data_IF_527829030083
#
_entry.id   IF_527829030083
#
_cell.length_a   1.000
_cell.length_b   1.000
_cell.length_c   1.000
_cell.angle_alpha   90.00
_cell.angle_beta   90.00
_cell.angle_gamma   90.00
#
_symmetry.space_group_name_H-M   'P 1'
#
loop_
_entity.id
_entity.type
_entity.pdbx_description
1 polymer ?
#
# COMPACT_ATOMS: atom_id res chain seq x y z
N UNK A 1 22.99 17.28 -1.02
CA UNK A 1 24.27 16.95 -0.43
C UNK A 1 24.91 16.05 -0.84
N UNK A 2 26.29 16.30 -1.05
CA UNK A 2 27.02 15.12 -2.53
C UNK A 2 27.75 14.47 -1.43
N UNK A 3 27.67 13.26 -1.22
CA UNK A 3 28.60 11.72 -0.65
C UNK A 3 29.34 11.78 -1.73
N UNK A 4 30.80 11.91 -1.15
CA UNK A 4 32.17 11.73 -1.99
C UNK A 4 33.00 10.16 -1.54
N UNK A 5 32.88 9.52 -2.14
CA UNK A 5 33.64 8.35 -1.80
C UNK A 5 34.81 8.44 -3.03
N UNK A 6 36.02 8.14 -1.87
CA UNK A 6 37.17 7.99 -1.96
C UNK A 6 38.16 6.52 -2.15
N UNK A 7 37.80 5.89 -3.19
CA UNK A 7 38.52 4.39 -3.93
C UNK A 7 39.93 4.06 -3.93
N UNK A 8 41.04 4.00 -2.97
CA UNK A 8 42.06 3.87 -3.34
C UNK A 8 42.47 2.56 -3.53
N UNK A 9 43.21 2.24 -4.62
CA UNK A 9 43.35 0.71 -5.28
C UNK A 9 44.86 0.48 -4.00
N UNK A 10 45.81 -1.00 -4.32
CA UNK A 10 46.82 -1.19 -3.59
C UNK A 10 47.87 -0.60 -4.64
N UNK A 11 47.85 0.28 -5.59
CA UNK A 11 48.96 1.08 -6.23
C UNK A 11 48.52 2.36 -6.22
N UNK A 12 48.02 2.84 -4.98
CA UNK A 12 47.74 4.41 -4.85
C UNK A 12 46.66 4.99 -5.57
N UNK A 13 46.36 4.72 -6.93
CA UNK A 13 45.10 5.44 -7.55
C UNK A 13 43.62 5.69 -7.11
N UNK A 14 44.07 7.55 -7.07
CA UNK A 14 42.50 7.65 -6.40
C UNK A 14 41.93 7.74 -7.16
N UNK A 15 40.82 7.56 -7.82
CA UNK A 15 39.37 7.37 -7.69
C UNK A 15 38.16 8.04 -7.57
N UNK A 16 38.12 9.09 -7.37
CA UNK A 16 37.04 9.76 -6.82
C UNK A 16 35.76 9.40 -7.51
N UNK A 17 34.44 8.67 -6.93
CA UNK A 17 33.57 9.03 -7.37
C UNK A 17 32.45 9.70 -6.64
N UNK A 18 31.70 10.30 -7.81
CA UNK A 18 30.41 11.69 -6.71
C UNK A 18 28.99 10.93 -6.87
N UNK A 19 28.58 10.00 -6.20
CA UNK A 19 26.79 10.29 -6.65
C UNK A 19 26.22 11.42 -6.07
N UNK A 20 25.43 11.34 -7.13
CA UNK A 20 24.10 12.09 -6.79
C UNK A 20 23.34 11.18 -6.53
N UNK A 21 22.92 12.37 -5.24
CA UNK A 21 21.93 11.43 -4.45
C UNK A 21 20.67 11.88 -4.69
N UNK A 22 20.26 10.74 -5.24
CA UNK A 22 19.09 10.36 -5.92
C UNK A 22 17.56 11.19 -4.84
N UNK A 23 16.76 12.24 -5.58
CA UNK A 23 15.93 13.17 -4.72
C UNK A 23 15.14 12.75 -3.76
N UNK A 24 15.17 12.91 -2.71
CA UNK A 24 14.24 12.58 -1.48
C UNK A 24 13.03 12.75 -2.04
N UNK A 25 12.35 11.45 -1.56
CA UNK A 25 11.17 10.80 -1.43
C UNK A 25 10.50 11.91 -1.00
N UNK A 26 9.79 12.27 -1.81
CA UNK A 26 8.18 12.60 -1.22
C UNK A 26 7.31 12.12 -0.54
N UNK A 27 7.47 11.80 1.17
CA UNK A 27 6.03 10.54 1.72
C UNK A 27 4.87 11.92 1.59
N UNK A 28 4.19 11.19 0.90
CA UNK A 28 3.09 11.60 0.84
C UNK A 28 2.07 10.91 2.14
N UNK A 29 1.49 11.74 2.98
CA UNK A 29 1.27 11.24 4.26
C UNK A 29 -0.58 11.28 3.53
N UNK A 30 -1.36 10.66 3.85
CA UNK A 30 -2.85 10.52 3.75
C UNK A 30 -3.60 10.65 5.07
N UNK A 31 -4.16 11.51 5.32
CA UNK A 31 -5.49 11.98 6.62
C UNK A 31 -7.06 11.51 6.33
N UNK A 32 -6.94 11.21 7.26
CA UNK A 32 -8.68 10.81 7.34
C UNK A 32 -9.64 12.37 7.50
N UNK A 33 -10.52 12.46 7.58
CA UNK A 33 -11.15 14.01 7.36
C UNK A 33 -11.03 14.80 8.45
N UNK A 34 -10.56 14.10 9.78
CA UNK A 34 -10.56 14.25 11.47
C UNK A 34 -9.36 14.38 11.49
N UNK A 35 -8.64 14.51 10.93
CA UNK A 35 -7.06 14.92 10.57
C UNK A 35 -5.98 13.53 11.07
N UNK A 36 -6.45 12.58 11.62
CA UNK A 36 -5.77 11.30 12.21
C UNK A 36 -4.96 10.78 11.08
N UNK A 37 -3.98 10.32 10.65
CA UNK A 37 -3.55 9.60 9.81
C UNK A 37 -4.09 8.18 9.62
N UNK A 38 -4.31 7.95 8.43
CA UNK A 38 -4.81 6.87 7.63
C UNK A 38 -3.81 5.79 7.64
N UNK A 39 -4.30 4.53 8.51
CA UNK A 39 -3.74 3.43 8.89
C UNK A 39 -3.15 2.46 7.36
N UNK A 40 -2.02 2.37 7.54
CA UNK A 40 -1.69 1.50 6.38
C UNK A 40 -1.68 0.06 6.89
N UNK A 41 -2.55 -0.56 6.60
CA UNK A 41 -2.83 -2.72 7.15
C UNK A 41 -2.26 -3.17 5.70
N UNK A 42 -1.09 -3.38 6.16
CA UNK A 42 -0.82 -4.75 4.77
C UNK A 42 -0.76 -6.27 5.05
N UNK A 43 -2.34 -6.37 4.59
CA UNK A 43 -2.97 -7.27 4.52
C UNK A 43 -2.49 -8.23 4.17
N UNK A 44 -1.46 -9.57 4.71
CA UNK A 44 -1.42 -10.57 3.73
C UNK A 44 -2.57 -11.60 3.44
N UNK A 45 -2.98 -11.76 2.36
CA UNK A 45 -4.16 -12.85 2.11
C UNK A 45 -4.60 -13.44 2.62
N UNK A 46 -3.14 -14.89 2.88
CA UNK A 46 -3.73 -15.60 3.59
C UNK A 46 -4.19 -15.78 5.34
N UNK A 47 -4.12 -14.65 5.67
CA UNK A 47 -4.39 -13.91 7.22
C UNK A 47 -5.38 -13.52 7.15
N UNK A 48 -6.43 -13.41 6.12
CA UNK A 48 -7.56 -12.86 5.84
C UNK A 48 -8.76 -14.45 6.07
N UNK A 49 -9.42 -14.36 6.85
CA UNK A 49 -10.48 -15.08 7.39
C UNK A 49 -11.44 -14.76 5.98
N UNK A 50 -11.77 -15.30 4.73
CA UNK A 50 -12.13 -15.40 3.97
C UNK A 50 -13.93 -17.12 3.60
N UNK A 51 -13.44 -17.75 5.28
CA UNK A 51 -14.51 -18.59 5.15
C UNK A 51 -15.92 -17.89 5.30
N UNK A 52 -16.95 -18.81 4.24
CA UNK A 52 -18.52 -18.49 4.31
C UNK A 52 -18.73 -18.49 6.14
N UNK A 53 -18.91 -19.22 7.11
CA UNK A 53 -18.84 -19.54 8.53
C UNK A 53 -17.91 -18.12 9.02
N UNK A 54 -17.12 -17.71 8.64
CA UNK A 54 -16.17 -16.47 9.66
C UNK A 54 -16.87 -15.13 8.69
N UNK A 55 -17.41 -15.04 7.31
CA UNK A 55 -17.75 -13.90 6.87
C UNK A 55 -19.51 -13.37 7.43
N UNK A 56 -20.02 -14.63 8.20
CA UNK A 56 -21.58 -14.88 7.71
C UNK A 56 -21.82 -14.27 9.70
N UNK A 57 -20.78 -14.53 9.76
CA UNK A 57 -20.49 -14.27 11.89
C UNK A 57 -21.47 -13.35 12.85
N UNK A 58 -21.28 -12.48 11.95
CA UNK A 58 -22.35 -11.39 12.59
C UNK A 58 -22.94 -10.82 11.70
N UNK A 59 -23.56 -11.32 10.58
CA UNK A 59 -24.40 -11.17 9.82
C UNK A 59 -25.00 -11.53 8.91
N UNK A 60 -26.53 -11.84 8.07
CA UNK A 60 -27.02 -13.01 7.38
C UNK A 60 -26.42 -12.48 5.68
N UNK A 61 -26.42 -13.53 5.10
CA UNK A 61 -25.92 -13.78 3.47
C UNK A 61 -26.31 -12.39 3.17
N UNK A 62 -27.57 -12.36 3.08
CA UNK A 62 -28.40 -10.90 1.88
C UNK A 62 -27.41 -9.16 2.60
N UNK A 63 -27.23 -9.37 3.70
CA UNK A 63 -26.39 -8.26 4.35
C UNK A 63 -25.26 -8.53 4.23
N UNK A 64 -24.56 -9.53 4.09
CA UNK A 64 -22.87 -9.83 3.36
C UNK A 64 -22.94 -9.48 1.77
N UNK A 65 -23.93 -9.47 1.27
CA UNK A 65 -23.87 -9.62 -0.42
C UNK A 65 -24.36 -8.23 -0.76
N UNK A 66 -25.01 -7.25 0.24
CA UNK A 66 -25.20 -5.78 0.01
C UNK A 66 -24.06 -5.32 0.46
N UNK A 67 -22.96 -5.42 1.49
CA UNK A 67 -21.93 -5.33 2.00
C UNK A 67 -20.89 -5.05 1.46
N UNK A 68 -20.82 -6.61 0.18
CA UNK A 68 -19.87 -6.50 -0.85
C UNK A 68 -19.81 -5.79 -2.28
N UNK A 69 -21.03 -5.56 -2.18
CA UNK A 69 -21.39 -4.67 -3.57
C UNK A 69 -21.14 -3.00 -3.30
N UNK A 70 -21.92 -2.64 -1.94
CA UNK A 70 -21.64 -0.91 -1.66
C UNK A 70 -19.72 -0.95 -1.21
N UNK A 71 -19.20 -1.83 -0.87
CA UNK A 71 -17.81 -1.56 -0.68
C UNK A 71 -16.79 -1.79 -2.08
N UNK A 72 -17.71 -2.15 -3.02
CA UNK A 72 -16.65 -2.58 -4.59
C UNK A 72 -17.23 -1.45 -5.35
N UNK A 73 -16.56 -0.40 -5.51
CA UNK A 73 -16.77 0.84 -6.89
C UNK A 73 -16.91 0.22 -8.05
N UNK A 74 -16.33 -0.86 -8.81
CA UNK A 74 -16.57 -1.90 -10.13
C UNK A 74 -17.90 -2.70 -9.91
N UNK A 75 -18.52 -2.84 -8.56
CA UNK A 75 -19.86 -3.77 -9.24
C UNK A 75 -21.07 -2.56 -9.42
N UNK A 76 -21.03 -2.63 -10.11
CA UNK A 76 -22.90 -1.56 -10.67
C UNK A 76 -23.83 -2.79 -10.57
N UNK A 77 -24.82 -2.50 -9.92
CA UNK A 77 -25.71 -3.08 -10.20
C UNK A 77 -26.80 -2.85 -10.80
N UNK A 78 -26.91 -1.22 -11.41
CA UNK A 78 -27.28 -0.99 -12.56
C UNK A 78 -26.91 -1.17 -13.88
N UNK A 79 -26.37 -1.60 -14.10
CA UNK A 79 -25.94 -2.54 -15.24
C UNK A 79 -26.19 -3.82 -15.48
N UNK A 80 -26.22 -4.80 -14.08
CA UNK A 80 -26.39 -5.63 -14.34
C UNK A 80 -28.02 -6.16 -14.10
N UNK A 81 -28.87 -6.01 -15.06
CA UNK A 81 -29.99 -6.44 -15.62
C UNK A 81 -30.34 -6.20 -16.93
N UNK A 82 -29.93 -6.01 -18.04
CA UNK A 82 -30.50 -5.44 -19.39
C UNK A 82 -30.03 -6.92 -20.28
#
# INVERSE_FOLDING_TARGET
MQVIINISDGQKRDSRVTMESGNKINNVSYKTKNGHNVDRFRGVKGSLETNLNALTKDCSLEELSAKLVDGDPEIDLELFGK
#
